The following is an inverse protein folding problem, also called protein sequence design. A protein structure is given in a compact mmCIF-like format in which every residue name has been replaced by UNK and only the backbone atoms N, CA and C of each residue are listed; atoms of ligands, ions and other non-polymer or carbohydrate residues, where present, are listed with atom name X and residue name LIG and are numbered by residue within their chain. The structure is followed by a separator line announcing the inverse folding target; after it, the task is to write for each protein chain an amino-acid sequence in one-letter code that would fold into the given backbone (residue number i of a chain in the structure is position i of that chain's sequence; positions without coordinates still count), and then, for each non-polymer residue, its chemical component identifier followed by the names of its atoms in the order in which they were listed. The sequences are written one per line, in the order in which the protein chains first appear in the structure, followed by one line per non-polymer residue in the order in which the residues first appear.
data_IF_179147181284
#
_entry.id   IF_179147181284
#
_cell.length_a   1.000
_cell.length_b   1.000
_cell.length_c   1.000
_cell.angle_alpha   90.00
_cell.angle_beta   90.00
_cell.angle_gamma   90.00
#
_symmetry.space_group_name_H-M   'P 1'
#
loop_
_entity.id
_entity.type
_entity.pdbx_description
1 polymer ?
#
# COMPACT_ATOMS: atom_id res chain seq x y z
N UNK A 1 6.97 -2.19 -13.62
CA UNK A 1 7.08 -2.05 -12.39
C UNK A 1 5.81 -2.43 -11.99
N UNK A 2 5.35 -2.86 -10.84
CA UNK A 2 3.96 -3.56 -10.11
C UNK A 2 3.20 -2.64 -9.27
N UNK A 3 2.18 -1.72 -9.35
CA UNK A 3 1.46 -0.95 -8.96
C UNK A 3 0.76 -1.16 -7.68
N UNK A 4 0.91 -1.15 -6.67
CA UNK A 4 0.24 -0.94 -5.17
C UNK A 4 -0.83 -0.34 -5.15
N UNK A 5 -2.36 -1.02 -5.23
CA UNK A 5 -3.23 -0.12 -4.88
C UNK A 5 -4.09 -0.16 -3.50
N UNK A 6 -4.82 1.22 -3.31
CA UNK A 6 -5.84 0.77 -2.20
C UNK A 6 -6.81 0.03 -2.42
N UNK A 7 -6.87 -1.45 -1.87
CA UNK A 7 -8.16 -2.14 -1.51
C UNK A 7 -8.90 -1.36 -0.53
N UNK A 8 -10.25 -1.97 -1.42
CA UNK A 8 -11.78 -2.03 -1.18
C UNK A 8 -12.00 -3.10 -0.40
N UNK A 9 -11.94 -3.23 1.42
CA UNK A 9 -12.24 -3.90 2.10
C UNK A 9 -13.87 -4.02 2.31
N UNK A 10 -14.91 -3.29 2.48
CA UNK A 10 -16.08 -3.67 2.34
C UNK A 10 -16.60 -2.64 0.80
N UNK A 11 -18.15 -2.57 0.73
CA UNK A 11 -18.57 -2.27 -0.49
C UNK A 11 -18.86 -0.76 0.25
N UNK A 12 -19.10 -0.09 1.11
CA UNK A 12 -19.24 1.03 1.60
C UNK A 12 -17.57 1.98 1.51
N UNK A 13 -16.53 1.15 1.38
CA UNK A 13 -15.27 2.25 1.42
C UNK A 13 -15.04 2.54 0.16
N UNK A 14 -14.74 4.19 -0.06
CA UNK A 14 -14.67 4.65 -1.32
C UNK A 14 -13.24 5.08 -1.20
N UNK A 15 -12.58 5.77 0.33
CA UNK A 15 -11.41 5.89 0.42
C UNK A 15 -10.61 5.25 1.75
N UNK A 16 -9.71 5.11 1.74
CA UNK A 16 -8.42 4.63 3.08
C UNK A 16 -7.36 5.49 3.11
N UNK A 17 -7.19 6.00 4.67
CA UNK A 17 -6.83 6.70 5.32
C UNK A 17 -5.16 5.97 5.72
N UNK A 18 -3.97 6.05 4.70
CA UNK A 18 -3.09 5.88 4.74
C UNK A 18 -1.99 6.63 6.49
N UNK A 19 -2.28 5.34 7.04
CA UNK A 19 -1.50 5.92 8.09
C UNK A 19 -0.25 5.92 8.83
N UNK A 20 0.42 4.48 8.04
CA UNK A 20 1.81 4.51 8.39
C UNK A 20 2.41 3.94 7.16
N UNK A 21 3.48 3.83 6.79
CA UNK A 21 4.49 2.88 5.81
C UNK A 21 5.52 2.53 7.06
N UNK A 22 4.82 1.13 6.70
CA UNK A 22 6.08 0.13 7.37
C UNK A 22 7.85 -0.31 6.43
N UNK A 23 7.62 -0.26 5.50
CA UNK A 23 8.94 0.09 4.37
C UNK A 23 9.03 1.10 3.61
N UNK A 24 10.06 1.78 3.30
CA UNK A 24 10.26 3.21 2.58
C UNK A 24 11.28 2.67 1.31
N UNK A 25 11.27 3.60 0.41
CA UNK A 25 11.75 3.92 -1.26
C UNK A 25 13.27 3.19 -0.60
N UNK A 26 13.49 2.11 -1.34
CA UNK A 26 14.81 1.36 -1.42
C UNK A 26 14.57 -0.26 -0.61
N UNK A 27 13.84 0.04 -0.27
CA UNK A 27 13.74 -1.30 1.14
C UNK A 27 13.35 -2.55 0.08
N UNK A 28 13.69 -3.74 0.27
CA UNK A 28 13.20 -5.04 -0.17
C UNK A 28 12.13 -5.41 0.55
N UNK A 29 11.13 -6.00 -0.39
CA UNK A 29 10.05 -7.10 0.46
C UNK A 29 9.86 -8.11 0.28
N UNK A 30 9.56 -9.06 0.80
CA UNK A 30 8.42 -10.68 -0.29
C UNK A 30 7.03 -10.30 -0.06
N UNK A 31 6.83 -11.10 -0.75
CA UNK A 31 5.41 -11.28 -1.13
C UNK A 31 4.68 -11.84 0.02
N UNK A 32 3.84 -11.23 0.42
CA UNK A 32 2.74 -11.35 1.69
C UNK A 32 3.23 -10.32 2.81
N UNK A 33 4.33 -9.78 2.47
CA UNK A 33 4.94 -8.56 3.97
C UNK A 33 4.15 -7.41 4.01
N UNK A 34 4.10 -7.25 5.06
CA UNK A 34 3.42 -5.84 5.58
C UNK A 34 4.02 -4.93 4.88
N UNK A 35 3.12 -3.70 4.13
CA UNK A 35 4.31 -2.35 3.48
C UNK A 35 3.73 -1.21 4.43
N UNK A 36 2.38 -1.05 4.50
CA UNK A 36 1.09 -0.18 5.35
C UNK A 36 0.59 -0.04 6.06
N UNK A 37 -0.07 0.48 6.68
CA UNK A 37 -1.11 0.37 7.45
C UNK A 37 -2.13 1.21 7.57
N UNK A 38 -3.36 0.52 6.78
CA UNK A 38 -4.52 2.11 6.41
C UNK A 38 -5.89 1.35 7.27
N UNK A 39 -6.47 2.86 7.45
CA UNK A 39 -7.90 2.99 8.31
C UNK A 39 -8.88 3.07 7.44
N UNK A 40 -9.36 1.69 7.47
CA UNK A 40 -10.88 2.03 6.95
C UNK A 40 -12.16 2.42 7.48
N UNK A 41 -12.70 2.43 6.97
CA UNK A 41 -14.44 2.65 8.09
C UNK A 41 -14.58 2.62 9.51
N UNK A 42 -14.25 1.21 9.55
CA UNK A 42 -14.38 0.61 10.89
C UNK A 42 -13.57 -0.22 11.43
N UNK A 43 -11.98 -0.34 11.08
CA UNK A 43 -10.73 -1.02 10.94
C UNK A 43 -9.76 -0.68 10.56
N UNK A 44 -8.29 -1.38 11.15
CA UNK A 44 -7.30 -0.95 10.31
C UNK A 44 -6.92 -2.09 9.78
N UNK A 45 -6.25 -1.93 9.16
CA UNK A 45 -5.72 -3.14 8.06
C UNK A 45 -3.76 -2.75 7.39
N UNK A 46 -3.39 -3.96 6.93
CA UNK A 46 -2.14 -3.82 6.04
C UNK A 46 -2.13 -3.99 4.76
N UNK A 47 -1.60 -3.52 4.46
CA UNK A 47 -1.41 -3.94 2.88
C UNK A 47 -0.44 -4.70 2.90
N UNK A 48 -0.25 -5.66 1.85
CA UNK A 48 0.55 -6.60 1.91
C UNK A 48 1.21 -6.18 0.75
N UNK A 49 2.65 -6.63 0.59
CA UNK A 49 2.88 -6.52 -1.31
C UNK A 49 2.87 -8.15 -1.81
N UNK A 50 2.13 -7.25 -3.31
CA UNK A 50 1.50 -8.22 -3.96
C UNK A 50 2.46 -9.19 -4.37
N UNK A 51 3.53 -8.92 -4.49
CA UNK A 51 5.13 -9.58 -4.70
C UNK A 51 6.53 -9.08 -4.20
N UNK A 52 7.30 -10.56 -4.44
CA UNK A 52 8.42 -10.07 -4.10
C UNK A 52 9.49 -8.94 -4.59
N UNK A 53 9.83 -8.11 -4.13
CA UNK A 53 10.69 -7.06 -5.39
C UNK A 53 11.46 -6.03 -4.36
N UNK A 54 11.28 -5.09 -4.71
CA UNK A 54 12.06 -3.37 -3.80
C UNK A 54 10.98 -2.45 -4.42
N UNK A 55 10.40 -1.58 -3.04
CA UNK A 55 9.80 -0.67 -3.12
C UNK A 55 10.30 0.52 -3.92
N UNK A 56 10.17 0.70 -5.12
CA UNK A 56 10.54 1.68 -5.81
C UNK A 56 10.23 3.23 -5.62
N UNK A 57 8.64 3.22 -5.20
CA UNK A 57 8.22 4.97 -4.97
C UNK A 57 7.07 4.41 -3.96
N UNK A 58 6.77 5.55 -3.12
CA UNK A 58 5.79 5.42 -2.15
C UNK A 58 4.92 7.12 -2.93
N UNK A 59 4.14 6.93 -3.39
CA UNK A 59 3.09 7.98 -3.90
C UNK A 59 2.32 8.70 -3.31
N UNK A 60 1.98 8.27 -1.43
CA UNK A 60 1.36 9.69 -1.02
C UNK A 60 2.06 8.95 0.37
N UNK A 61 2.48 10.08 0.96
CA UNK A 61 2.83 10.51 2.38
C UNK A 61 1.67 9.82 3.35
N UNK A 62 2.38 9.38 4.70
CA UNK A 62 1.61 8.71 5.84
C UNK A 62 0.38 9.81 6.19
N UNK A 63 -0.77 9.94 6.09
CA UNK A 63 -1.72 10.72 6.89
C UNK A 63 -2.67 10.93 5.70
N UNK A 64 -2.36 10.58 4.31
CA UNK A 64 -3.01 10.78 3.50
C UNK A 64 -4.27 10.09 3.25
N UNK A 65 -5.36 10.51 2.67
CA UNK A 65 -6.00 9.72 2.52
C UNK A 65 -6.65 9.71 0.77
N UNK A 66 -6.73 8.24 0.44
CA UNK A 66 -6.20 7.65 -0.74
C UNK A 66 -8.11 7.11 -1.58
N UNK A 67 -8.23 7.12 -2.69
CA UNK A 67 -9.71 6.61 -3.54
C UNK A 67 -9.07 5.05 -3.57
N UNK A 68 -9.99 4.53 -3.71
CA UNK A 68 -10.02 2.72 -3.51
C UNK A 68 -9.39 2.59 -4.85
N UNK A 69 -8.35 1.69 -5.10
CA UNK A 69 -8.23 1.45 -6.34
C UNK A 69 -6.83 2.46 -6.99
N UNK A 70 -6.78 3.16 -6.08
CA UNK A 70 -5.70 4.65 -6.80
C UNK A 70 -3.94 3.87 -6.19
N UNK A 71 -3.01 3.94 -7.00
CA UNK A 71 -2.24 4.04 -6.88
C UNK A 71 -1.02 4.53 -5.71
N UNK A 72 -0.89 3.59 -4.45
CA UNK A 72 -0.17 3.80 -3.43
C UNK A 72 1.52 3.80 -3.22
N UNK A 73 1.72 2.92 -4.22
CA UNK A 73 3.11 2.44 -3.98
C UNK A 73 3.65 1.87 -5.20
N UNK A 74 4.90 1.67 -5.99
CA UNK A 74 5.56 1.05 -7.46
C UNK A 74 6.14 -0.04 -6.57
N UNK A 75 6.69 -0.93 -6.85
CA UNK A 75 7.43 -2.15 -6.72
C UNK A 75 8.65 -2.57 -7.60
N UNK A 76 9.59 -2.23 -7.65
CA UNK A 76 10.50 -3.52 -8.88
C UNK A 76 10.45 -4.37 -8.67
N UNK A 77 10.18 -5.49 -9.28
CA UNK A 77 9.76 -6.44 -9.23
C UNK A 77 11.12 -7.47 -10.08
N UNK A 78 11.79 -6.68 -10.77
CA UNK A 78 13.14 -6.81 -10.93
C UNK A 78 13.64 -7.61 -12.37
N UNK A 79 14.34 -8.26 -12.54
CA UNK A 79 14.75 -9.31 -13.27
C UNK A 79 16.29 -9.08 -14.16
#
# INVERSE_FOLDING_TARGET
MLEVTMPRLDESMGTGKLIEWLKKEGDHVSEGEPIAVVEGEKTTFEIEAPAAGRIHRTLHPAGSEVPVDEPIALIDVGT
#
